data_IF_186326655975
#
_entry.id   IF_186326655975
#
_cell.length_a   1.000
_cell.length_b   1.000
_cell.length_c   1.000
_cell.angle_alpha   90.00
_cell.angle_beta   90.00
_cell.angle_gamma   90.00
#
_symmetry.space_group_name_H-M   'P 1'
#
loop_
_entity.id
_entity.type
_entity.pdbx_description
1 polymer ?
#
# COMPACT_ATOMS: atom_id res chain seq x y z
N UNK A 1 -3.58 -16.22 -38.18
CA UNK A 1 -3.50 -15.76 -37.10
C UNK A 1 -3.48 -15.96 -35.94
N UNK A 2 -2.32 -16.29 -35.54
CA UNK A 2 -1.90 -17.71 -33.95
C UNK A 2 -1.50 -16.45 -33.01
N UNK A 3 -2.39 -16.47 -31.87
CA UNK A 3 -2.19 -15.72 -30.71
C UNK A 3 -1.58 -16.68 -30.23
N UNK A 4 -0.30 -16.90 -30.30
CA UNK A 4 0.91 -17.18 -28.65
C UNK A 4 0.43 -16.89 -27.82
N UNK A 5 0.06 -17.11 -26.86
CA UNK A 5 -0.26 -17.04 -25.53
C UNK A 5 0.74 -17.38 -24.22
N UNK A 6 1.40 -16.29 -24.26
CA UNK A 6 2.74 -16.19 -23.70
C UNK A 6 2.21 -16.80 -22.47
N UNK A 7 2.54 -17.96 -21.99
CA UNK A 7 1.96 -18.18 -20.05
C UNK A 7 2.68 -16.69 -19.53
N UNK A 8 1.90 -16.23 -18.79
CA UNK A 8 2.19 -14.91 -18.10
C UNK A 8 3.16 -15.58 -17.14
N UNK A 9 4.77 -15.11 -17.49
CA UNK A 9 6.21 -15.41 -17.00
C UNK A 9 6.21 -15.41 -15.72
N UNK A 10 6.67 -16.09 -14.79
CA UNK A 10 7.02 -16.14 -13.66
C UNK A 10 7.90 -15.28 -12.90
N UNK A 11 8.66 -14.38 -13.51
CA UNK A 11 8.77 -13.10 -13.07
C UNK A 11 7.80 -11.75 -13.13
N UNK A 12 7.08 -12.09 -13.65
CA UNK A 12 6.09 -10.76 -13.81
C UNK A 12 4.69 -11.07 -12.43
N UNK A 13 4.75 -12.60 -12.62
CA UNK A 13 4.17 -12.23 -11.26
C UNK A 13 4.49 -12.58 -9.89
N UNK A 14 6.27 -12.66 -9.76
CA UNK A 14 6.74 -12.51 -8.69
C UNK A 14 7.03 -10.83 -8.28
N UNK A 15 7.15 -10.39 -9.50
CA UNK A 15 7.32 -8.98 -9.70
C UNK A 15 5.91 -8.44 -9.02
N UNK A 16 4.92 -8.76 -9.58
CA UNK A 16 3.63 -8.45 -9.26
C UNK A 16 3.09 -8.63 -7.54
N UNK A 17 3.98 -9.47 -6.93
CA UNK A 17 3.84 -9.53 -5.37
C UNK A 17 4.82 -9.26 -4.44
N UNK A 18 5.83 -8.66 -5.36
CA UNK A 18 7.01 -7.76 -4.66
C UNK A 18 6.51 -6.82 -4.45
N UNK A 19 5.98 -6.23 -5.82
CA UNK A 19 5.52 -4.46 -5.52
C UNK A 19 4.11 -4.64 -4.59
N UNK A 20 3.15 -5.60 -4.42
CA UNK A 20 2.43 -5.59 -3.37
C UNK A 20 2.63 -5.95 -2.36
N UNK A 21 3.68 -6.45 -1.79
CA UNK A 21 4.61 -6.64 -0.04
C UNK A 21 4.87 -5.48 -0.51
N UNK A 22 5.90 -4.60 -1.41
CA UNK A 22 6.25 -3.29 -1.02
C UNK A 22 5.57 -2.45 -0.78
N UNK A 23 4.45 -2.49 -1.30
CA UNK A 23 3.08 -1.28 -1.12
C UNK A 23 2.46 -1.72 0.36
N UNK A 24 2.19 -2.56 1.15
CA UNK A 24 2.04 -2.88 2.44
C UNK A 24 2.68 -2.23 3.55
N UNK A 25 4.06 -2.64 3.07
CA UNK A 25 5.20 -2.24 4.36
C UNK A 25 5.48 -0.83 4.27
N UNK A 26 5.86 -0.13 3.15
CA UNK A 26 5.41 1.09 2.78
C UNK A 26 4.51 1.74 3.32
N UNK A 27 3.57 1.26 3.49
CA UNK A 27 2.23 2.02 3.54
C UNK A 27 2.18 1.59 5.53
N UNK A 28 2.63 0.50 6.40
CA UNK A 28 2.63 0.14 7.82
C UNK A 28 3.78 0.83 8.02
N UNK A 29 5.08 1.45 7.40
CA UNK A 29 6.13 2.20 7.64
C UNK A 29 5.80 3.72 7.93
N UNK A 30 5.18 4.17 7.11
CA UNK A 30 4.38 5.03 7.03
C UNK A 30 3.42 5.63 8.56
N UNK A 31 2.37 4.84 8.79
CA UNK A 31 1.39 4.81 10.05
C UNK A 31 2.47 4.42 11.30
N UNK A 32 3.59 3.95 11.54
CA UNK A 32 4.26 3.69 12.54
C UNK A 32 5.56 4.79 12.19
N UNK A 33 5.85 5.53 11.86
CA UNK A 33 5.73 6.64 11.82
C UNK A 33 5.89 7.99 12.24
N UNK A 34 4.32 8.23 11.59
CA UNK A 34 3.56 8.94 12.03
C UNK A 34 3.08 8.42 13.78
N UNK A 35 2.91 7.90 14.03
CA UNK A 35 2.58 7.15 15.46
C UNK A 35 3.38 7.53 16.29
N UNK A 36 4.99 7.45 15.88
CA UNK A 36 5.76 7.65 16.29
C UNK A 36 6.36 9.10 16.97
N UNK A 37 5.83 10.02 15.72
CA UNK A 37 5.94 11.62 15.43
C UNK A 37 4.70 11.92 16.58
N UNK A 38 3.48 11.31 16.80
CA UNK A 38 2.53 11.67 17.70
C UNK A 38 3.59 11.79 18.94
N UNK A 39 3.84 10.42 19.23
CA UNK A 39 4.08 10.23 20.82
C UNK A 39 5.96 11.25 20.93
N UNK A 40 6.18 11.22 20.19
CA UNK A 40 7.35 12.53 20.52
C UNK A 40 6.72 13.86 20.49
N UNK A 41 6.04 14.64 20.41
CA UNK A 41 5.29 15.46 19.96
C UNK A 41 4.51 15.48 21.32
N UNK A 42 3.48 14.61 21.79
CA UNK A 42 3.50 14.68 23.43
C UNK A 42 4.43 14.44 24.61
N UNK A 43 5.57 13.92 24.46
CA UNK A 43 6.11 14.02 24.92
C UNK A 43 7.22 15.08 25.55
N UNK A 44 7.51 15.90 23.97
CA UNK A 44 7.96 17.16 24.19
C UNK A 44 7.21 18.48 24.58
N UNK A 45 5.65 18.01 24.74
CA UNK A 45 4.64 18.86 25.23
C UNK A 45 4.52 20.37 24.30
N UNK A 46 5.23 20.22 22.48
CA UNK A 46 5.09 20.40 21.40
C UNK A 46 3.18 20.51 20.83
N UNK A 47 2.73 21.89 20.84
CA UNK A 47 0.75 21.74 20.06
C UNK A 47 1.01 20.38 19.08
N UNK A 48 0.24 19.66 19.56
CA UNK A 48 -0.08 18.49 18.55
C UNK A 48 -0.70 17.99 17.54
N UNK A 49 -1.57 19.74 17.11
CA UNK A 49 -2.59 19.93 16.28
C UNK A 49 -1.97 19.48 14.54
N UNK A 50 -0.48 20.04 14.82
CA UNK A 50 -0.07 19.84 13.00
C UNK A 50 0.25 18.62 12.86
N UNK A 51 1.16 17.51 13.41
CA UNK A 51 1.09 15.93 13.57
C UNK A 51 -0.25 15.81 13.20
N UNK A 52 -0.84 15.59 14.45
CA UNK A 52 -2.32 14.87 14.42
C UNK A 52 -3.24 15.49 13.37
N UNK A 53 -2.84 16.60 12.32
CA UNK A 53 -3.80 17.15 11.57
C UNK A 53 -3.41 16.20 9.83
N UNK A 54 -2.06 16.38 10.06
CA UNK A 54 -1.48 15.93 9.08
C UNK A 54 -1.85 14.27 8.78
N UNK A 55 -1.70 13.53 10.14
CA UNK A 55 -1.98 12.01 10.33
C UNK A 55 -3.69 11.64 9.93
N UNK A 56 -4.47 12.85 10.22
CA UNK A 56 -5.80 12.47 10.06
C UNK A 56 -6.44 12.15 8.84
N UNK A 57 -5.37 13.11 8.13
CA UNK A 57 -5.85 13.25 6.68
C UNK A 57 -4.86 12.19 5.33
N UNK A 58 -4.01 11.90 6.44
CA UNK A 58 -2.77 11.19 5.97
C UNK A 58 -2.78 9.72 5.48
N UNK A 59 -3.65 8.97 6.66
CA UNK A 59 -3.69 8.11 7.17
C UNK A 59 -4.62 7.14 6.45
N UNK A 60 -6.41 8.24 6.16
CA UNK A 60 -7.52 7.64 5.07
C UNK A 60 -6.59 7.78 3.81
N UNK A 61 -6.11 8.47 3.54
CA UNK A 61 -5.59 8.61 1.85
C UNK A 61 -4.77 7.47 1.75
N UNK A 62 -3.52 7.10 2.66
CA UNK A 62 -2.69 5.77 2.12
C UNK A 62 -3.47 4.31 2.56
N UNK A 63 -4.81 4.68 3.05
CA UNK A 63 -5.35 3.50 3.44
C UNK A 63 -6.71 3.07 1.91
N UNK A 64 -6.97 4.39 1.27
CA UNK A 64 -7.49 4.37 0.15
C UNK A 64 -6.49 3.25 -0.86
N UNK A 65 -5.32 4.34 -0.89
CA UNK A 65 -4.59 3.51 -2.04
C UNK A 65 -3.91 2.05 -1.89
N UNK A 66 -3.83 1.73 -1.06
CA UNK A 66 -3.72 0.52 -0.01
C UNK A 66 -4.80 -0.60 -1.11
N UNK A 67 -6.39 0.21 -0.41
CA UNK A 67 -7.43 -0.39 -0.78
C UNK A 67 -7.38 -0.72 -2.69
N UNK A 68 -7.26 0.36 -3.25
CA UNK A 68 -7.53 0.63 -4.56
C UNK A 68 -6.06 -0.78 -5.40
N UNK A 69 -4.61 -0.51 -4.55
CA UNK A 69 -3.80 -1.14 -5.07
C UNK A 69 -4.53 -2.75 -4.60
N UNK A 70 -4.65 -3.08 -2.87
CA UNK A 70 -5.22 -4.20 -3.10
C UNK A 70 -6.43 -5.25 -4.14
N UNK A 71 -7.14 -4.50 -4.51
CA UNK A 71 -8.39 -4.66 -5.36
C UNK A 71 -8.21 -4.94 -6.45
N UNK A 72 -7.10 -3.91 -7.25
CA UNK A 72 -6.66 -3.99 -8.45
C UNK A 72 -5.55 -5.13 -8.80
N UNK A 73 -5.05 -5.35 -7.91
CA UNK A 73 -4.34 -7.13 -7.79
C UNK A 73 -4.94 -8.33 -7.05
N UNK A 74 -6.11 -7.45 -6.95
CA UNK A 74 -7.18 -9.46 -6.56
C UNK A 74 -8.25 -9.11 -8.45
N UNK A 75 -8.07 -8.13 -8.66
CA UNK A 75 -8.77 -8.31 -9.96
C UNK A 75 -7.97 -9.16 -10.99
N UNK A 76 -6.54 -8.66 -10.96
CA UNK A 76 -5.70 -9.47 -11.85
C UNK A 76 -5.20 -10.72 -11.43
N UNK A 77 -5.38 -11.43 -10.24
CA UNK A 77 -5.49 -12.65 -10.22
C UNK A 77 -6.67 -13.56 -10.14
N UNK A 78 -7.80 -13.02 -10.37
CA UNK A 78 -8.96 -13.47 -10.49
C UNK A 78 -9.03 -14.14 -12.01
N UNK A 79 -9.03 -12.37 -13.01
CA UNK A 79 -9.29 -13.00 -14.18
C UNK A 79 -8.47 -13.85 -15.12
N UNK A 80 -7.00 -14.14 -14.23
CA UNK A 80 -6.33 -15.12 -14.85
C UNK A 80 -6.86 -16.46 -14.26
N UNK A 81 -7.08 -17.02 -13.37
CA UNK A 81 -8.20 -17.91 -12.85
C UNK A 81 -9.18 -18.18 -13.48
N UNK A 82 -10.01 -17.31 -14.26
CA UNK A 82 -11.18 -17.84 -15.07
C UNK A 82 -10.83 -18.13 -16.85
N UNK A 83 -9.76 -18.06 -16.82
CA UNK A 83 -9.11 -18.23 -18.35
C UNK A 83 -8.13 -19.59 -18.45
#
# INVERSE_FOLDING_TARGET
MRRLTSAPDRTVRALQWGIAAGTVLFIGAIILWITHLIRTAWRLGDVPSASIGISLVAIPVFLTVLGVGLYVFWGLLTDRSER
#
